data_IF_151946539630
#
_entry.id   IF_151946539630
#
_cell.length_a   1.000
_cell.length_b   1.000
_cell.length_c   1.000
_cell.angle_alpha   90.00
_cell.angle_beta   90.00
_cell.angle_gamma   90.00
#
_symmetry.space_group_name_H-M   'P 1'
#
loop_
_entity.id
_entity.type
_entity.pdbx_description
1 polymer ?
#
# COMPACT_ATOMS: atom_id res chain seq x y z
N UNK A 1 24.29 13.14 -1.37
CA UNK A 1 23.24 13.16 -0.13
C UNK A 1 21.95 11.87 -0.89
N UNK A 2 22.13 11.73 -2.02
CA UNK A 2 20.83 10.66 -2.75
C UNK A 2 20.77 9.55 -1.70
N UNK A 3 21.72 8.40 -1.19
CA UNK A 3 21.33 7.39 0.08
C UNK A 3 20.61 7.75 1.32
N UNK A 4 21.06 9.45 1.51
CA UNK A 4 20.23 10.05 2.44
C UNK A 4 18.46 10.18 2.80
N UNK A 5 18.22 10.68 1.45
CA UNK A 5 17.39 10.85 0.83
C UNK A 5 16.05 9.36 0.62
N UNK A 6 17.20 8.78 0.05
CA UNK A 6 16.34 7.15 -0.23
C UNK A 6 16.31 6.48 0.72
N UNK A 7 16.98 6.58 2.44
CA UNK A 7 16.76 5.63 3.63
C UNK A 7 15.72 6.60 4.33
N UNK A 8 15.61 8.02 4.16
CA UNK A 8 14.22 8.65 4.73
C UNK A 8 13.10 8.53 3.83
N UNK A 9 12.97 8.27 2.54
CA UNK A 9 12.04 7.48 2.15
C UNK A 9 11.64 6.13 2.64
N UNK A 10 12.82 5.11 3.25
CA UNK A 10 12.03 4.40 3.64
C UNK A 10 11.74 5.04 4.89
N UNK A 11 12.21 5.46 5.82
CA UNK A 11 11.75 5.71 7.12
C UNK A 11 10.36 6.48 7.39
N UNK A 12 10.21 6.86 6.11
CA UNK A 12 8.60 7.36 5.81
C UNK A 12 7.50 5.99 5.86
N UNK A 13 8.00 5.41 4.99
CA UNK A 13 6.85 4.24 4.42
C UNK A 13 6.99 3.63 5.65
N UNK A 14 7.92 3.45 6.44
CA UNK A 14 7.94 2.31 7.73
C UNK A 14 7.18 2.57 8.76
N UNK A 15 7.70 4.70 9.40
CA UNK A 15 6.50 4.91 10.13
C UNK A 15 5.12 5.26 9.94
N UNK A 16 4.67 5.46 8.76
CA UNK A 16 3.43 5.75 8.42
C UNK A 16 2.62 4.31 8.31
N UNK A 17 3.20 3.62 7.88
CA UNK A 17 2.22 2.12 7.40
C UNK A 17 2.82 0.79 8.58
N UNK A 18 3.55 0.39 8.88
CA UNK A 18 3.89 -1.09 9.77
C UNK A 18 3.91 -0.25 10.98
N UNK A 19 4.39 0.92 11.56
CA UNK A 19 4.40 1.59 12.73
C UNK A 19 3.13 2.17 13.16
N UNK A 20 2.27 2.93 11.97
CA UNK A 20 0.97 3.27 12.26
C UNK A 20 -0.02 2.28 12.88
N UNK A 21 -0.35 2.81 14.10
CA UNK A 21 -1.57 1.86 14.67
C UNK A 21 -2.81 2.15 14.37
N UNK A 22 -3.39 1.53 13.05
CA UNK A 22 -4.75 1.31 12.79
C UNK A 22 -5.79 1.92 13.59
N UNK A 23 -5.98 3.13 13.47
CA UNK A 23 -7.34 3.57 14.23
C UNK A 23 -7.53 5.38 13.71
N UNK A 24 -8.37 4.84 12.98
CA UNK A 24 -8.97 6.42 11.80
C UNK A 24 -9.23 7.57 12.82
N UNK A 25 -9.11 7.61 13.95
CA UNK A 25 -8.78 8.70 14.60
C UNK A 25 -8.13 8.79 15.89
N UNK A 26 -6.82 9.40 15.86
CA UNK A 26 -5.49 9.41 16.77
C UNK A 26 -6.13 10.47 18.01
N UNK A 27 -6.04 10.14 18.88
CA UNK A 27 -6.52 10.62 19.89
C UNK A 27 -5.01 11.64 20.13
N UNK A 28 -5.22 12.62 20.93
CA UNK A 28 -3.85 13.89 21.05
C UNK A 28 -2.64 12.90 21.86
N UNK A 29 -2.46 11.94 22.63
CA UNK A 29 -1.62 11.16 23.16
C UNK A 29 -1.24 10.14 21.87
N UNK A 30 -2.18 9.52 21.43
CA UNK A 30 -1.30 8.62 19.67
C UNK A 30 -0.87 9.56 18.68
N UNK A 31 -1.10 10.96 18.52
CA UNK A 31 -0.62 11.55 17.60
C UNK A 31 0.65 12.10 18.38
N UNK A 32 1.00 12.27 19.47
CA UNK A 32 2.20 12.00 19.76
C UNK A 32 3.31 11.37 19.69
N UNK A 33 2.43 10.10 19.81
CA UNK A 33 3.49 9.03 20.25
C UNK A 33 3.82 8.43 18.43
N UNK A 34 2.64 8.84 17.43
CA UNK A 34 3.35 8.67 15.90
C UNK A 34 4.28 9.56 16.03
N UNK A 35 4.77 11.33 16.55
CA UNK A 35 5.42 11.96 15.88
C UNK A 35 6.77 11.39 16.21
N UNK A 36 6.32 10.83 17.48
CA UNK A 36 7.78 10.12 18.18
C UNK A 36 8.28 9.03 17.60
N UNK A 37 7.45 7.96 17.20
CA UNK A 37 7.94 7.19 16.33
C UNK A 37 8.78 7.80 14.70
N UNK A 38 8.56 8.46 14.30
CA UNK A 38 8.49 9.18 12.84
C UNK A 38 10.16 9.65 13.79
N UNK A 39 10.19 10.19 14.37
CA UNK A 39 11.41 10.47 15.11
C UNK A 39 12.65 9.51 15.35
N UNK A 40 12.23 8.35 15.99
CA UNK A 40 13.35 7.52 16.02
C UNK A 40 13.36 6.81 15.17
N UNK A 41 12.73 6.44 13.96
CA UNK A 41 13.11 6.25 12.70
C UNK A 41 13.60 6.82 11.86
N UNK A 42 13.89 7.85 11.74
CA UNK A 42 14.52 8.69 11.08
C UNK A 42 15.73 8.98 11.77
N UNK A 43 15.65 8.98 12.83
CA UNK A 43 17.68 9.20 14.03
C UNK A 43 17.78 8.16 13.99
N UNK A 44 17.13 6.66 13.63
CA UNK A 44 18.19 5.60 13.51
C UNK A 44 18.59 5.35 11.96
N UNK A 45 17.83 5.56 11.11
CA UNK A 45 18.14 5.67 9.69
C UNK A 45 19.49 7.10 9.51
N UNK A 46 19.32 7.94 10.46
CA UNK A 46 20.42 8.95 10.02
C UNK A 46 21.47 8.19 10.89
N UNK A 47 21.58 7.84 11.87
CA UNK A 47 22.86 7.58 12.67
C UNK A 47 23.39 6.05 11.43
N UNK A 48 22.94 5.32 11.04
CA UNK A 48 23.28 4.31 10.14
C UNK A 48 23.83 5.15 9.06
N UNK A 49 23.10 5.97 8.58
CA UNK A 49 23.94 7.41 7.49
C UNK A 49 25.32 7.64 8.01
N UNK A 50 25.54 8.10 9.04
CA UNK A 50 26.44 9.36 9.72
C UNK A 50 27.96 7.41 9.87
N UNK A 51 27.58 6.16 9.81
CA UNK A 51 28.34 5.35 9.83
C UNK A 51 28.69 4.75 8.34
N UNK A 52 27.73 5.15 7.66
CA UNK A 52 28.14 4.71 6.20
C UNK A 52 29.28 6.10 5.45
N UNK A 53 29.48 6.87 6.11
CA UNK A 53 29.77 8.24 5.53
C UNK A 53 31.57 7.42 6.20
N UNK A 54 32.43 8.00 5.11
CA UNK A 54 33.75 7.71 5.37
C UNK A 54 34.62 8.66 6.24
N UNK A 55 33.69 9.65 6.17
CA UNK A 55 34.55 11.07 7.36
C UNK A 55 33.14 11.80 7.88
N UNK A 56 33.09 11.72 9.24
CA UNK A 56 31.52 12.52 9.73
C UNK A 56 31.97 13.86 10.80
N UNK A 57 31.76 14.83 10.11
CA UNK A 57 32.05 16.52 10.82
C UNK A 57 30.45 16.71 11.80
N UNK A 58 31.10 17.22 12.68
CA UNK A 58 30.18 17.88 13.53
C UNK A 58 28.96 19.05 13.12
N UNK A 59 29.80 19.23 11.76
CA UNK A 59 28.40 19.98 10.66
C UNK A 59 27.54 19.37 9.96
N UNK A 60 27.79 17.65 10.00
CA UNK A 60 27.36 16.80 9.35
C UNK A 60 26.04 16.28 9.92
N UNK A 61 26.24 16.74 11.07
CA UNK A 61 25.34 15.84 12.40
C UNK A 61 24.65 16.94 12.79
N UNK A 62 24.83 18.30 12.92
CA UNK A 62 23.68 19.52 13.11
C UNK A 62 23.12 19.43 11.97
N UNK A 63 23.76 19.86 10.83
CA UNK A 63 22.53 19.11 10.06
C UNK A 63 21.49 18.31 10.05
N UNK A 64 21.92 17.02 10.19
CA UNK A 64 21.05 15.88 10.38
C UNK A 64 20.18 15.79 11.40
N UNK A 65 20.58 16.11 12.23
CA UNK A 65 19.12 16.59 13.48
C UNK A 65 18.30 17.43 13.04
N UNK A 66 18.85 18.80 12.45
CA UNK A 66 18.31 20.09 12.04
C UNK A 66 17.08 19.41 11.18
N UNK A 67 17.51 18.79 9.77
CA UNK A 67 16.79 18.12 8.46
C UNK A 67 15.76 17.16 9.46
N UNK A 68 15.95 16.35 10.58
CA UNK A 68 15.06 15.39 11.32
C UNK A 68 14.28 15.84 11.87
N UNK A 69 14.35 17.14 12.83
CA UNK A 69 13.21 17.92 13.25
C UNK A 69 12.48 18.53 12.29
N UNK A 70 12.80 19.61 11.23
CA UNK A 70 12.12 19.91 10.17
C UNK A 70 11.21 18.76 9.40
N UNK A 71 11.73 17.74 9.14
CA UNK A 71 10.66 16.70 8.92
C UNK A 71 9.76 16.09 8.85
N UNK A 72 10.08 15.89 10.36
CA UNK A 72 8.95 15.76 11.33
C UNK A 72 8.00 16.50 11.52
N UNK A 73 8.55 17.87 11.65
CA UNK A 73 7.47 19.07 11.99
C UNK A 73 6.77 19.17 10.65
N UNK A 74 7.66 19.23 9.22
CA UNK A 74 6.20 19.15 8.42
C UNK A 74 5.31 18.07 8.11
N UNK A 75 5.83 17.03 8.57
CA UNK A 75 5.25 15.57 7.82
C UNK A 75 3.78 15.74 9.56
N UNK A 76 3.90 16.06 10.39
CA UNK A 76 3.24 16.46 11.58
C UNK A 76 2.50 17.36 10.80
N UNK A 77 1.94 18.86 10.45
CA UNK A 77 1.62 20.12 9.44
C UNK A 77 0.51 18.83 8.61
N UNK A 78 1.29 18.76 7.61
CA UNK A 78 0.49 17.91 6.43
C UNK A 78 -0.87 16.65 7.19
N UNK A 79 -0.33 16.01 8.49
CA UNK A 79 -0.89 15.02 8.44
C UNK A 79 -2.45 15.44 9.17
N UNK A 80 -2.10 16.25 9.71
CA UNK A 80 -3.43 17.24 10.39
C UNK A 80 -4.18 17.97 9.11
N UNK A 81 -3.50 18.45 8.40
CA UNK A 81 -4.13 19.14 6.79
C UNK A 81 -5.24 18.00 6.17
N UNK A 82 -4.16 16.95 6.15
CA UNK A 82 -4.63 15.57 4.86
C UNK A 82 -6.32 15.13 6.20
N UNK A 83 -5.89 15.38 7.37
CA UNK A 83 -7.05 14.62 8.54
C UNK A 83 -8.83 15.47 8.27
N UNK A 84 -7.70 17.05 7.84
CA UNK A 84 -9.30 17.89 8.25
C UNK A 84 -9.99 18.21 6.77
N UNK A 85 -9.23 17.33 5.28
CA UNK A 85 -9.69 17.36 4.25
C UNK A 85 -10.78 16.26 3.90
N UNK A 86 -10.17 15.20 4.78
CA UNK A 86 -10.63 14.04 4.61
C UNK A 86 -12.29 14.33 5.24
N UNK A 87 -12.16 14.51 6.55
CA UNK A 87 -13.56 14.90 7.57
C UNK A 87 -13.97 15.92 6.47
N UNK A 88 -13.98 17.19 5.92
CA UNK A 88 -14.69 17.89 4.76
C UNK A 88 -15.40 17.27 3.27
N UNK A 89 -14.83 16.23 2.95
CA UNK A 89 -14.98 14.72 1.91
C UNK A 89 -16.52 14.28 2.57
N UNK A 90 -15.76 13.48 3.83
CA UNK A 90 -16.94 12.35 4.51
C UNK A 90 -18.15 12.99 4.88
N UNK A 91 -18.39 14.72 5.06
CA UNK A 91 -19.72 15.47 5.40
C UNK A 91 -20.25 15.90 3.98
N UNK A 92 -19.47 16.11 2.66
CA UNK A 92 -20.54 16.97 1.59
C UNK A 92 -20.65 15.62 0.77
N UNK A 93 -20.05 14.71 0.31
CA UNK A 93 -20.12 13.88 -0.87
C UNK A 93 -21.48 12.73 -0.22
N UNK A 94 -22.83 12.60 -0.61
CA UNK A 94 -23.22 11.52 -0.63
C UNK A 94 -23.32 10.58 -1.68
N UNK A 95 -21.97 10.66 -2.64
CA UNK A 95 -22.34 9.76 -3.57
C UNK A 95 -21.36 8.67 -3.58
N UNK A 96 -21.34 8.06 -2.77
CA UNK A 96 -19.75 6.62 -2.37
C UNK A 96 -18.58 6.63 -3.36
N UNK A 97 -19.62 6.88 -5.16
CA UNK A 97 -17.91 6.56 -5.73
C UNK A 97 -17.36 7.89 -5.95
N UNK A 98 -18.10 9.04 -5.61
CA UNK A 98 -16.77 10.43 -6.18
C UNK A 98 -16.41 10.30 -4.19
N UNK A 99 -16.94 10.08 -3.06
CA UNK A 99 -16.19 9.76 -2.02
C UNK A 99 -14.79 8.71 -1.98
N UNK A 100 -15.05 7.53 -2.49
CA UNK A 100 -14.04 7.05 -3.03
C UNK A 100 -12.51 7.82 -3.83
N UNK A 101 -13.08 7.67 -4.76
CA UNK A 101 -12.24 8.92 -6.08
C UNK A 101 -11.50 10.36 -5.31
N UNK A 102 -12.28 10.51 -4.58
CA UNK A 102 -11.38 11.72 -4.09
C UNK A 102 -10.73 11.26 -2.39
N UNK A 103 -11.41 10.17 -1.80
CA UNK A 103 -10.03 9.79 -0.79
C UNK A 103 -8.84 9.13 -1.91
N UNK A 104 -9.11 7.93 -2.51
CA UNK A 104 -7.67 8.00 -3.72
C UNK A 104 -7.32 8.79 -3.77
N UNK A 105 -7.61 10.32 -4.48
CA UNK A 105 -7.13 11.17 -4.81
C UNK A 105 -5.72 12.05 -3.73
N UNK A 106 -6.60 11.90 -2.12
CA UNK A 106 -6.05 12.41 -1.13
C UNK A 106 -4.81 11.48 -0.35
N UNK A 107 -5.42 10.14 -0.44
CA UNK A 107 -4.25 9.24 -0.21
C UNK A 107 -2.83 9.57 -1.39
N UNK A 108 -2.70 9.64 -2.58
CA UNK A 108 -1.67 9.68 -3.48
C UNK A 108 -1.45 11.11 -3.39
N UNK A 109 -1.86 12.01 -3.15
CA UNK A 109 -1.87 13.43 -2.78
C UNK A 109 -0.53 13.13 -1.66
N UNK A 110 -0.97 12.86 -0.76
CA UNK A 110 -0.29 12.84 0.80
C UNK A 110 1.07 12.15 0.53
N UNK A 111 1.43 10.88 -0.15
CA UNK A 111 2.36 10.58 -0.63
C UNK A 111 3.16 11.00 -1.33
N UNK A 112 3.09 12.13 -2.17
CA UNK A 112 3.64 12.59 -3.36
C UNK A 112 3.95 14.13 -2.21
N UNK A 113 3.83 14.74 -0.98
CA UNK A 113 3.71 15.96 -0.57
C UNK A 113 4.74 15.41 0.37
N UNK A 114 4.48 13.92 1.34
CA UNK A 114 5.43 14.01 2.14
C UNK A 114 7.12 13.30 1.32
N UNK A 115 6.90 12.85 0.18
CA UNK A 115 8.63 12.54 -0.88
C UNK A 115 8.65 13.90 -1.17
N UNK A 116 8.28 14.87 -1.25
CA UNK A 116 8.50 15.82 -1.59
C UNK A 116 8.71 16.88 -0.44
N UNK A 117 8.16 16.68 0.69
CA UNK A 117 9.07 17.32 1.91
C UNK A 117 10.63 16.68 2.24
N UNK A 118 10.73 15.40 2.10
CA UNK A 118 12.25 14.63 2.65
C UNK A 118 13.06 15.33 1.36
N UNK A 119 12.51 15.34 0.19
CA UNK A 119 13.86 15.78 -1.17
C UNK A 119 14.18 17.29 -1.05
N UNK A 120 12.94 17.89 -0.43
CA UNK A 120 13.40 19.17 -0.32
C UNK A 120 13.63 19.98 1.20
N UNK A 121 13.31 19.68 2.00
CA UNK A 121 14.10 19.69 3.27
C UNK A 121 15.76 19.27 3.27
N UNK A 122 16.26 18.11 2.84
CA UNK A 122 17.30 17.55 2.70
C UNK A 122 18.17 18.44 1.59
N UNK A 123 17.38 18.92 -0.07
CA UNK A 123 17.57 20.02 -0.44
C UNK A 123 18.19 21.50 0.02
N UNK A 124 17.34 21.68 0.89
CA UNK A 124 17.45 23.08 1.47
C UNK A 124 18.78 23.02 2.55
N UNK A 125 18.91 21.94 3.09
CA UNK A 125 19.64 22.07 4.79
C UNK A 125 20.95 21.41 4.35
N UNK A 126 21.32 20.73 3.43
CA UNK A 126 22.44 20.28 3.30
C UNK A 126 23.05 21.31 1.56
N UNK A 127 22.16 21.95 0.80
CA UNK A 127 22.17 22.83 -0.44
C UNK A 127 22.72 22.49 -1.42
N UNK A 128 21.96 21.07 -1.63
CA UNK A 128 21.77 20.06 -2.78
C UNK A 128 21.13 20.69 -3.34
N UNK A 129 21.47 20.31 -4.65
CA UNK A 129 20.66 20.50 -6.06
C UNK A 129 19.48 19.36 -6.94
N UNK A 130 19.23 18.55 -5.97
CA UNK A 130 18.73 17.47 -6.78
C UNK A 130 17.76 17.56 -7.63
N UNK A 131 18.21 16.97 -9.11
CA UNK A 131 17.31 17.14 -10.64
C UNK A 131 16.97 15.64 -10.62
N UNK A 132 15.65 15.70 -10.03
CA UNK A 132 15.01 14.34 -9.72
C UNK A 132 14.87 14.19 -11.04
N UNK A 133 13.64 14.86 -11.71
CA UNK A 133 13.56 14.61 -12.95
C UNK A 133 14.36 14.03 -14.16
N UNK A 134 15.54 15.09 -14.01
CA UNK A 134 16.39 14.61 -14.90
C UNK A 134 17.32 13.37 -14.70
N UNK A 135 17.26 13.55 -13.35
CA UNK A 135 17.77 11.84 -13.01
C UNK A 135 17.24 10.83 -13.51
N UNK A 136 15.84 11.03 -13.29
CA UNK A 136 14.77 9.81 -13.37
C UNK A 136 14.54 9.43 -14.92
N UNK A 137 14.85 10.70 -15.43
CA UNK A 137 14.96 10.69 -17.53
C UNK A 137 16.46 9.90 -18.05
N UNK A 138 17.54 10.05 -17.58
CA UNK A 138 19.15 9.45 -17.45
C UNK A 138 18.95 7.97 -16.62
N UNK A 139 18.19 8.02 -15.80
CA UNK A 139 18.02 6.26 -15.25
C UNK A 139 16.96 5.85 -16.59
N UNK A 140 15.85 6.02 -17.10
CA UNK A 140 15.02 5.17 -17.56
C UNK A 140 15.63 5.19 -18.84
N UNK A 141 16.57 5.97 -19.60
CA UNK A 141 16.99 6.02 -20.52
C UNK A 141 18.52 5.23 -20.84
N UNK A 142 18.48 4.04 -19.79
CA UNK A 142 19.44 3.60 -19.37
C UNK A 142 21.01 4.40 -19.40
N UNK A 143 21.21 5.43 -19.08
CA UNK A 143 22.40 5.77 -19.19
C UNK A 143 22.87 6.44 -18.23
N UNK A 144 22.12 5.71 -16.78
CA UNK A 144 22.69 6.58 -15.64
C UNK A 144 23.06 4.58 -14.87
N UNK A 145 24.04 4.29 -14.45
CA UNK A 145 24.00 3.65 -13.49
C UNK A 145 24.34 4.14 -12.08
N UNK A 146 23.54 3.08 -10.97
CA UNK A 146 23.62 3.36 -9.81
C UNK A 146 24.08 2.71 -8.86
N UNK A 147 24.59 3.32 -8.24
CA UNK A 147 25.20 2.82 -7.43
C UNK A 147 24.97 1.64 -6.47
N UNK A 148 25.67 0.32 -5.91
CA UNK A 148 24.71 -0.95 -5.52
C UNK A 148 24.21 -0.46 -4.28
N UNK A 149 24.72 0.51 -3.37
CA UNK A 149 24.05 0.98 -2.03
C UNK A 149 22.53 1.64 -2.81
N UNK A 150 22.47 2.35 -3.55
CA UNK A 150 21.62 3.30 -4.11
C UNK A 150 20.37 2.18 -4.97
N UNK A 151 20.93 1.11 -5.47
CA UNK A 151 20.12 -0.01 -5.77
C UNK A 151 19.22 -0.87 -5.16
N UNK A 152 20.13 -0.99 -3.50
CA UNK A 152 19.87 -1.86 -2.78
C UNK A 152 18.29 -0.81 -1.66
N UNK A 153 18.87 0.16 -1.42
CA UNK A 153 17.73 0.91 -1.04
C UNK A 153 16.32 1.11 -1.71
N UNK A 154 16.74 1.77 -3.12
CA UNK A 154 15.42 1.63 -3.75
C UNK A 154 14.58 0.17 -4.17
N UNK A 155 15.55 -0.77 -3.80
CA UNK A 155 14.81 -1.78 -4.05
C UNK A 155 14.05 -2.31 -2.72
N UNK A 156 14.55 -1.63 -1.72
CA UNK A 156 13.72 -1.98 -0.22
C UNK A 156 12.54 -0.95 -0.54
N UNK A 157 12.64 0.18 -0.62
CA UNK A 157 11.31 1.16 -1.14
C UNK A 157 10.31 0.31 -2.16
N UNK A 158 11.04 -0.01 -2.97
CA UNK A 158 9.56 -0.59 -3.90
C UNK A 158 8.52 -1.55 -3.46
N UNK A 159 9.70 -2.61 -3.41
CA UNK A 159 9.08 -3.68 -1.67
C UNK A 159 8.48 -3.27 -0.82
N UNK A 160 8.62 -2.17 -0.28
CA UNK A 160 8.05 -1.35 1.08
C UNK A 160 6.46 -0.98 0.10
N UNK A 161 6.71 0.10 -1.11
CA UNK A 161 5.57 0.16 -1.77
C UNK A 161 4.66 -0.76 -2.25
N UNK A 162 5.13 -1.80 -2.93
CA UNK A 162 4.38 -2.91 -3.38
C UNK A 162 3.03 -3.12 -2.14
N UNK A 163 4.04 -3.71 -0.63
CA UNK A 163 3.41 -4.09 0.51
C UNK A 163 2.07 -3.20 0.63
N UNK A 164 2.55 -2.00 1.06
CA UNK A 164 1.83 -1.04 2.11
C UNK A 164 1.23 0.07 1.24
N UNK A 165 1.62 0.67 0.02
CA UNK A 165 1.11 1.93 -0.48
C UNK A 165 -0.08 1.14 -1.71
N UNK A 166 -0.04 0.00 -2.29
CA UNK A 166 -0.55 -0.54 -3.28
C UNK A 166 -1.28 -1.65 -2.34
N UNK A 167 -1.12 -1.87 -1.52
CA UNK A 167 -2.14 -2.67 -0.43
C UNK A 167 -3.58 -1.92 0.26
N UNK A 168 -2.90 -0.49 0.89
CA UNK A 168 -3.88 0.25 1.01
C UNK A 168 -4.45 1.56 0.00
N UNK A 169 -3.98 1.92 -1.05
CA UNK A 169 -4.89 1.82 -2.21
C UNK A 169 -5.98 1.11 -2.88
N UNK A 170 -5.35 -0.52 -2.60
CA UNK A 170 -5.97 -1.45 -3.18
C UNK A 170 -7.55 -1.51 -1.79
N UNK A 171 -7.03 -1.44 -1.42
CA UNK A 171 -8.01 -1.46 0.18
C UNK A 171 -9.22 -0.07 -0.04
N UNK A 172 -8.73 0.93 -0.56
CA UNK A 172 -9.49 2.34 -0.48
C UNK A 172 -10.61 1.75 -1.96
N UNK A 173 -9.93 1.54 -2.74
CA UNK A 173 -10.65 1.25 -4.23
C UNK A 173 -11.82 0.26 -3.93
N UNK A 174 -11.51 -1.01 -3.39
CA UNK A 174 -11.94 -2.11 -2.99
C UNK A 174 -13.54 -1.84 -1.82
N UNK A 175 -12.83 -1.23 -1.01
CA UNK A 175 -13.88 -0.61 0.13
C UNK A 175 -15.63 -0.41 -0.53
N UNK A 176 -15.29 0.43 -1.66
CA UNK A 176 -16.69 0.79 -2.72
C UNK A 176 -17.36 -0.79 -2.85
N UNK A 177 -16.59 -1.37 -3.26
CA UNK A 177 -17.33 -2.71 -4.11
C UNK A 177 -17.19 -4.01 -3.43
N UNK A 178 -17.09 -3.68 -1.61
CA UNK A 178 -17.16 -5.16 -0.79
C UNK A 178 -18.88 -5.24 -0.86
N UNK A 179 -18.94 -6.45 -1.51
CA UNK A 179 -20.35 -6.93 -1.28
C UNK A 179 -20.85 -6.54 0.16
N UNK A 180 -22.34 -6.46 0.22
CA UNK A 180 -23.19 -6.57 1.88
C UNK A 180 -22.53 -7.59 2.11
N UNK A 181 -22.20 -7.81 3.61
CA UNK A 181 -21.96 -8.98 4.30
C UNK A 181 -22.70 -9.77 4.57
N UNK A 182 -24.09 -10.05 4.19
CA UNK A 182 -25.16 -11.22 4.11
C UNK A 182 -25.38 -12.07 3.18
N UNK A 183 -24.49 -13.26 3.04
CA UNK A 183 -24.93 -14.55 2.38
C UNK A 183 -25.88 -14.89 2.50
N UNK A 184 -27.01 -14.49 1.84
CA UNK A 184 -28.20 -15.45 1.58
C UNK A 184 -28.31 -16.55 1.35
N UNK A 185 -28.15 -17.38 2.27
CA UNK A 185 -28.00 -19.45 1.61
C UNK A 185 -29.28 -19.75 1.67
N UNK A 186 -30.53 -20.06 0.58
CA UNK A 186 -31.33 -20.33 0.37
C UNK A 186 -31.29 -22.11 1.22
N UNK A 187 -32.12 -22.39 2.28
CA UNK A 187 -32.05 -23.75 2.37
C UNK A 187 -33.23 -24.13 2.06
N UNK A 188 -33.28 -25.10 1.19
CA UNK A 188 -34.82 -25.75 0.82
C UNK A 188 -34.78 -26.74 2.23
N UNK A 189 -36.04 -26.61 3.04
CA UNK A 189 -36.33 -27.47 3.90
C UNK A 189 -37.01 -28.29 3.81
N UNK A 190 -37.67 -29.61 4.01
CA UNK A 190 -38.56 -30.16 3.43
C UNK A 190 -39.56 -30.86 4.89
N UNK A 191 -40.56 -29.85 5.20
CA UNK A 191 -40.88 -30.06 6.47
C UNK A 191 -42.24 -31.10 6.21
N UNK A 192 -42.20 -32.20 6.72
CA UNK A 192 -43.24 -33.38 6.87
C UNK A 192 -44.62 -32.92 7.83
N UNK A 193 -45.85 -32.68 7.29
CA UNK A 193 -46.67 -32.08 8.24
C UNK A 193 -47.62 -33.19 7.89
N UNK A 194 -48.16 -33.52 9.14
CA UNK A 194 -49.24 -34.51 9.46
C UNK A 194 -50.50 -34.00 9.88
N UNK A 195 -50.98 -34.29 8.18
CA UNK A 195 -52.65 -33.39 8.53
C UNK A 195 -54.08 -34.65 8.56
N UNK A 196 -54.06 -34.75 9.17
CA UNK A 196 -54.83 -36.10 10.42
C UNK A 196 -53.97 -37.79 9.62
N UNK A 197 -54.29 -38.17 8.57
CA UNK A 197 -54.27 -39.47 8.26
C UNK A 197 -53.37 -39.84 7.05
N UNK A 198 -52.98 -38.38 6.64
CA UNK A 198 -52.07 -38.50 5.35
C UNK A 198 -51.09 -37.48 5.72
N UNK A 199 -50.10 -38.14 5.38
CA UNK A 199 -48.71 -37.15 5.19
C UNK A 199 -48.37 -36.43 4.34
N UNK A 200 -48.70 -35.16 3.87
CA UNK A 200 -48.43 -34.07 3.45
C UNK A 200 -46.59 -33.62 2.97
N UNK A 201 -45.99 -33.71 2.22
CA UNK A 201 -44.51 -33.12 2.08
C UNK A 201 -45.02 -31.52 1.70
N UNK A 202 -44.43 -30.54 2.58
CA UNK A 202 -44.39 -29.42 2.15
C UNK A 202 -43.22 -28.91 1.79
N UNK A 203 -42.74 -28.15 0.96
CA UNK A 203 -41.40 -27.70 0.68
C UNK A 203 -41.34 -26.38 1.33
N UNK A 204 -40.64 -25.89 2.06
CA UNK A 204 -40.47 -24.78 2.82
C UNK A 204 -39.13 -24.40 2.32
N UNK A 205 -39.10 -23.21 1.33
CA UNK A 205 -37.75 -22.62 1.13
C UNK A 205 -37.74 -21.77 2.34
N UNK A 206 -36.45 -21.39 3.20
CA UNK A 206 -36.06 -21.31 4.47
C UNK A 206 -34.85 -20.22 3.94
N UNK A 207 -34.39 -18.37 3.46
CA UNK A 207 -33.90 -18.12 3.20
C UNK A 207 -32.97 -17.70 4.87
N UNK A 208 -31.75 -18.77 5.02
CA UNK A 208 -30.50 -18.59 6.04
C UNK A 208 -30.02 -17.09 6.10
N UNK A 209 -29.60 -16.13 6.16
CA UNK A 209 -28.90 -15.34 6.60
C UNK A 209 -27.63 -15.31 7.10
N UNK A 210 -26.49 -16.06 6.70
CA UNK A 210 -25.21 -16.51 7.56
C UNK A 210 -24.57 -14.93 7.64
N UNK A 211 -24.39 -14.55 7.94
CA UNK A 211 -23.21 -13.34 8.28
C UNK A 211 -21.68 -14.16 8.30
N UNK A 212 -20.61 -13.84 7.49
CA UNK A 212 -19.91 -15.07 7.47
C UNK A 212 -18.79 -13.48 8.20
N UNK A 213 -18.84 -13.74 9.57
CA UNK A 213 -17.71 -13.65 9.92
C UNK A 213 -16.10 -13.99 9.09
N UNK A 214 -15.75 -13.42 8.15
CA UNK A 214 -14.57 -12.90 7.84
C UNK A 214 -13.80 -12.82 8.90
N UNK A 215 -12.92 -13.56 9.95
CA UNK A 215 -11.58 -12.65 10.95
C UNK A 215 -11.18 -11.37 10.19
N UNK A 216 -10.88 -10.29 11.47
CA UNK A 216 -10.41 -8.93 10.66
C UNK A 216 -9.61 -9.31 10.70
N UNK A 217 -9.10 -8.72 9.12
CA UNK A 217 -8.56 -7.21 8.73
C UNK A 217 -6.34 -6.90 8.58
N UNK A 218 -5.63 -8.20 9.10
CA UNK A 218 -4.84 -8.45 8.93
C UNK A 218 -3.86 -9.08 7.59
N UNK A 219 -4.77 -9.97 7.78
CA UNK A 219 -3.83 -11.03 6.71
C UNK A 219 -4.03 -10.81 5.28
N UNK A 220 -4.58 -10.67 4.89
CA UNK A 220 -5.07 -9.74 3.31
C UNK A 220 -3.80 -8.48 3.35
N UNK A 221 -3.42 -7.70 3.47
CA UNK A 221 -2.62 -7.09 2.84
C UNK A 221 -1.42 -7.79 3.06
N UNK A 222 -0.68 -8.72 4.01
CA UNK A 222 0.43 -9.97 4.00
C UNK A 222 -0.09 -11.11 2.71
N UNK A 223 -0.98 -11.11 2.72
CA UNK A 223 -1.17 -12.64 1.37
C UNK A 223 -1.04 -11.22 -0.01
N UNK A 224 -1.43 -10.13 -0.04
CA UNK A 224 -1.57 -9.59 -0.98
C UNK A 224 0.34 -8.98 -1.41
N UNK A 225 0.42 -9.16 -0.39
CA UNK A 225 2.21 -8.61 0.20
C UNK A 225 2.83 -9.26 -0.74
N UNK A 226 2.85 -10.99 -0.42
CA UNK A 226 3.40 -11.60 -0.74
C UNK A 226 3.56 -11.95 -2.31
N UNK A 227 2.18 -12.06 -2.86
CA UNK A 227 1.70 -12.61 -4.25
C UNK A 227 2.20 -11.82 -5.02
N UNK A 228 2.02 -9.99 -4.77
CA UNK A 228 2.91 -8.88 -5.64
C UNK A 228 4.27 -8.91 -5.40
N UNK A 229 5.14 -10.05 -4.52
CA UNK A 229 6.48 -9.98 -4.24
C UNK A 229 6.71 -11.41 -5.00
N UNK A 230 5.86 -12.32 -5.23
CA UNK A 230 6.37 -13.73 -6.15
C UNK A 230 5.93 -12.65 -7.99
N UNK A 231 5.33 -12.32 -8.20
CA UNK A 231 4.73 -11.49 -9.28
C UNK A 231 5.96 -10.28 -9.45
N UNK A 232 6.49 -9.80 -9.06
CA UNK A 232 7.95 -8.90 -9.02
C UNK A 232 8.84 -9.90 -9.16
N UNK A 233 9.25 -10.42 -8.74
CA UNK A 233 10.52 -11.70 -8.61
C UNK A 233 10.04 -12.22 -10.22
N UNK A 234 8.89 -12.87 -10.51
CA UNK A 234 8.81 -13.48 -12.11
C UNK A 234 9.06 -12.37 -12.91
N UNK A 235 8.68 -11.56 -12.65
CA UNK A 235 8.70 -9.97 -13.64
C UNK A 235 10.49 -9.75 -13.94
N UNK A 236 11.13 -10.08 -12.50
CA UNK A 236 12.92 -9.68 -12.42
C UNK A 236 13.46 -10.35 -13.46
N UNK A 237 12.74 -11.94 -13.05
CA UNK A 237 13.13 -13.02 -14.06
C UNK A 237 13.05 -13.34 -15.71
N UNK A 238 12.08 -12.06 -16.26
CA UNK A 238 11.55 -12.05 -17.19
C UNK A 238 10.56 -13.48 -17.52
N UNK A 239 10.21 -13.79 -16.45
CA UNK A 239 9.14 -15.19 -16.73
C UNK A 239 7.55 -14.60 -16.66
N UNK A 240 6.93 -14.02 -17.67
CA UNK A 240 5.73 -14.12 -17.45
C UNK A 240 4.89 -14.56 -17.58
N UNK A 241 4.76 -16.49 -18.13
CA UNK A 241 4.45 -16.75 -18.20
C UNK A 241 4.43 -17.72 -16.91
N UNK A 242 4.78 -17.47 -16.04
CA UNK A 242 4.95 -18.02 -14.46
C UNK A 242 3.86 -16.66 -13.43
N UNK A 243 3.90 -15.56 -13.79
CA UNK A 243 3.00 -14.40 -13.63
C UNK A 243 1.24 -15.28 -14.21
N UNK A 244 1.33 -15.23 -15.48
CA UNK A 244 0.27 -16.17 -16.21
C UNK A 244 -0.85 -17.02 -14.76
N UNK A 245 0.33 -18.32 -14.91
CA UNK A 245 0.19 -19.40 -14.19
C UNK A 245 -0.19 -19.16 -13.09
N UNK A 246 0.88 -18.04 -12.28
CA UNK A 246 -0.01 -17.74 -11.00
C UNK A 246 -1.26 -17.30 -10.86
N UNK A 247 -1.56 -16.39 -11.84
CA UNK A 247 -2.87 -15.60 -11.84
C UNK A 247 -3.85 -16.76 -12.28
N UNK A 248 -3.61 -17.36 -12.91
CA UNK A 248 -4.72 -18.45 -13.17
C UNK A 248 -5.02 -19.34 -12.09
N UNK A 249 -3.87 -20.47 -11.34
CA UNK A 249 -4.04 -20.49 -10.29
C UNK A 249 -4.58 -19.80 -9.06
N UNK A 250 -4.55 -19.11 -8.73
CA UNK A 250 -5.38 -17.98 -7.72
C UNK A 250 -6.78 -17.36 -8.74
N UNK A 251 -7.49 -17.48 -9.38
CA UNK A 251 -8.50 -17.64 -10.46
C UNK A 251 -9.06 -18.95 -9.35
N UNK A 252 -8.81 -20.41 -10.37
CA UNK A 252 -9.20 -21.49 -10.04
C UNK A 252 -9.59 -21.43 -8.70
N UNK A 253 -8.90 -21.21 -7.50
CA UNK A 253 -8.62 -21.53 -6.36
C UNK A 253 -10.15 -20.84 -5.76
N UNK A 254 -10.36 -19.56 -6.04
CA UNK A 254 -11.74 -19.06 -5.53
C UNK A 254 -12.78 -19.45 -6.82
N UNK A 255 -12.71 -20.02 -7.92
CA UNK A 255 -13.65 -20.12 -8.65
C UNK A 255 -15.06 -20.53 -8.37
N UNK A 256 -15.47 -21.39 -7.45
CA UNK A 256 -16.72 -21.40 -6.57
C UNK A 256 -17.26 -19.83 -6.28
N UNK A 257 -16.56 -19.02 -5.06
CA UNK A 257 -16.78 -17.76 -5.28
C UNK A 257 -17.02 -16.97 -6.50
N UNK A 258 -16.75 -17.31 -7.48
CA UNK A 258 -17.30 -16.38 -8.61
C UNK A 258 -18.85 -16.19 -9.11
N UNK A 259 -19.13 -17.53 -8.59
CA UNK A 259 -20.80 -17.57 -8.60
C UNK A 259 -21.53 -16.29 -7.71
N UNK A 260 -21.06 -15.42 -7.10
CA UNK A 260 -21.51 -14.53 -6.78
C UNK A 260 -21.13 -13.34 -7.89
N UNK A 261 -21.84 -12.65 -8.04
CA UNK A 261 -21.66 -11.68 -9.36
C UNK A 261 -20.69 -10.41 -8.69
N UNK A 262 -21.51 -10.15 -7.05
CA UNK A 262 -20.78 -8.84 -6.21
C UNK A 262 -19.38 -9.55 -5.98
N UNK A 263 -19.72 -10.54 -5.54
CA UNK A 263 -17.52 -11.10 -5.01
C UNK A 263 -16.59 -11.26 -5.99
N UNK A 264 -17.47 -11.78 -7.38
CA UNK A 264 -16.68 -11.80 -8.08
C UNK A 264 -16.14 -10.38 -9.06
N UNK A 265 -17.13 -9.35 -8.94
CA UNK A 265 -16.66 -8.10 -9.21
C UNK A 265 -15.18 -7.00 -8.24
N UNK A 266 -15.59 -7.46 -6.86
CA UNK A 266 -14.51 -7.09 -5.94
C UNK A 266 -13.84 -7.76 -6.09
N UNK A 267 -13.28 -9.32 -6.39
CA UNK A 267 -12.09 -10.06 -6.63
C UNK A 267 -11.15 -9.52 -7.90
N UNK A 268 -12.18 -9.62 -8.84
CA UNK A 268 -11.44 -9.34 -9.68
C UNK A 268 -10.23 -8.02 -10.05
N UNK A 269 -11.41 -6.76 -9.43
CA UNK A 269 -10.31 -5.73 -9.64
C UNK A 269 -9.44 -5.68 -8.97
N UNK A 270 -9.64 -6.20 -7.22
CA UNK A 270 -8.41 -6.02 -6.42
C UNK A 270 -7.24 -6.91 -7.35
N UNK A 271 -7.64 -8.16 -7.87
CA UNK A 271 -6.17 -8.52 -8.23
C UNK A 271 -5.45 -8.00 -9.37
N UNK A 272 -6.64 -7.52 -10.20
CA UNK A 272 -6.31 -6.49 -12.03
C UNK A 272 -5.26 -5.86 -10.94
N UNK A 273 -5.64 -4.62 -10.14
CA UNK A 273 -4.77 -3.25 -9.80
C UNK A 273 -3.51 -3.97 -9.22
N UNK A 274 -3.63 -4.86 -8.13
CA UNK A 274 -2.44 -5.49 -7.66
C UNK A 274 -1.80 -5.74 -8.64
N UNK A 275 -1.79 -7.06 -9.42
CA UNK A 275 -0.57 -7.38 -10.73
C UNK A 275 -0.52 -6.40 -11.71
N UNK A 276 -1.45 -5.36 -11.99
CA UNK A 276 -0.88 -4.45 -12.78
C UNK A 276 -0.05 -3.57 -12.10
N UNK A 277 -0.18 -3.30 -10.72
CA UNK A 277 1.30 -2.67 -10.19
C UNK A 277 2.65 -3.33 -10.27
N UNK A 278 2.09 -4.56 -9.31
CA UNK A 278 3.37 -5.49 -8.85
C UNK A 278 4.08 -5.63 -10.63
N UNK A 279 3.23 -6.08 -11.74
CA UNK A 279 4.24 -6.06 -12.81
C UNK A 279 4.97 -4.47 -13.53
N UNK A 280 4.29 -3.29 -13.09
CA UNK A 280 4.73 -2.41 -13.54
C UNK A 280 6.15 -2.03 -12.20
N UNK A 281 6.02 -2.38 -11.12
CA UNK A 281 7.56 -2.42 -10.06
C UNK A 281 7.98 -3.62 -10.24
N UNK A 282 8.08 -4.37 -10.59
CA UNK A 282 8.95 -5.51 -10.80
C UNK A 282 9.87 -5.17 -11.70
N UNK A 283 9.23 -4.99 -12.95
CA UNK A 283 10.09 -4.10 -14.40
C UNK A 283 11.05 -2.93 -14.03
N UNK A 284 10.44 -2.01 -12.97
CA UNK A 284 11.02 -0.70 -12.70
C UNK A 284 12.20 -1.31 -11.82
N UNK A 285 12.12 -2.66 -10.83
CA UNK A 285 13.42 -3.09 -10.20
C UNK A 285 14.44 -3.71 -11.10
N UNK A 286 14.04 -4.37 -12.06
CA UNK A 286 14.58 -4.82 -13.18
C UNK A 286 15.70 -3.73 -14.31
N UNK A 287 14.74 -2.65 -14.20
CA UNK A 287 15.25 -2.23 -14.92
C UNK A 287 16.85 -0.89 -14.06
N UNK A 288 16.04 -0.88 -12.94
CA UNK A 288 17.05 0.23 -11.08
C UNK A 288 18.54 -0.62 -11.85
N UNK A 289 18.62 -1.94 -11.53
CA UNK A 289 19.57 -3.15 -11.43
C UNK A 289 20.34 -3.23 -12.96
N UNK A 290 20.01 -2.63 -13.85
CA UNK A 290 20.66 -2.22 -15.56
C UNK A 290 20.66 -3.80 -16.01
N UNK A 291 19.31 -4.89 -15.84
CA UNK A 291 19.39 -6.01 -16.82
C UNK A 291 17.99 -5.81 -18.08
N UNK A 292 18.45 -6.22 -19.22
CA UNK A 292 17.63 -5.93 -20.49
C UNK A 292 16.66 -6.24 -20.24
N UNK A 293 15.45 -5.45 -20.60
CA UNK A 293 13.94 -5.88 -21.02
C UNK A 293 13.87 -6.67 -21.94
N UNK A 294 13.72 -8.09 -22.15
CA UNK A 294 13.39 -8.72 -22.89
C UNK A 294 12.23 -8.94 -23.18
N UNK A 295 11.10 -8.30 -24.42
CA UNK A 295 9.71 -8.54 -24.61
C UNK A 295 9.91 -9.56 -25.18
#
# INVERSE_FOLDING_TARGET
>A
MGNLVLAFIIGHLLADFPFQKNQLKLTRKQMVGHIFIHFCVYLVLGIAYLLYLPEVTSEIILKLVYVILLICFLHWVVDIGKEHVIDLIDEKEEDLHLEMIYQVGVFLLDQVTHLTIIVGAISFVFKENFRVFQSLDLLLSGMLSLEFSSQLLLTIIVLLMSIFVVGNLNKLILGYFEPDREIVEKVEVEETRAVGDFSEIERVVTNRVFTVEEFPTKSGLWIGGFERSIVMMCCFANNLIAVAIFACFKMLARFRQFEDKSYGDYYLLGNLISFACAIFLGYFLKFVWGFEINF
#
